data_IF_666891029818
#
_entry.id   IF_666891029818
#
_cell.length_a   1.000
_cell.length_b   1.000
_cell.length_c   1.000
_cell.angle_alpha   90.00
_cell.angle_beta   90.00
_cell.angle_gamma   90.00
#
_symmetry.space_group_name_H-M   'P 1'
#
loop_
_entity.id
_entity.type
_entity.pdbx_description
1 polymer ?
#
# COMPACT_ATOMS: atom_id res chain seq x y z
N UNK A 1 -2.63 -26.43 -25.77
CA UNK A 1 -2.27 -25.08 -26.91
C UNK A 1 -2.14 -24.31 -25.97
N UNK A 2 -3.11 -23.79 -25.62
CA UNK A 2 -3.26 -22.39 -24.68
C UNK A 2 -1.69 -22.15 -23.85
N UNK A 3 -1.04 -23.27 -22.97
CA UNK A 3 -0.05 -23.10 -22.24
C UNK A 3 0.57 -23.88 -22.97
N UNK A 4 1.14 -24.08 -23.51
CA UNK A 4 2.30 -24.47 -24.20
C UNK A 4 2.70 -24.30 -25.78
N UNK A 5 1.17 -24.54 -26.74
CA UNK A 5 1.76 -24.25 -27.90
C UNK A 5 1.86 -22.39 -28.39
N UNK A 6 0.89 -22.16 -27.72
CA UNK A 6 0.53 -20.60 -28.05
C UNK A 6 1.72 -19.76 -27.29
N UNK A 7 2.19 -20.14 -26.17
CA UNK A 7 3.59 -19.58 -25.35
C UNK A 7 5.05 -20.18 -26.70
N UNK A 8 5.03 -20.80 -27.35
CA UNK A 8 6.66 -21.11 -28.03
C UNK A 8 5.87 -20.15 -29.30
N UNK A 9 4.77 -20.37 -29.89
CA UNK A 9 4.67 -19.56 -30.81
C UNK A 9 4.76 -18.17 -31.03
N UNK A 10 4.18 -17.77 -29.73
CA UNK A 10 3.96 -16.28 -28.94
C UNK A 10 5.49 -15.88 -28.95
N UNK A 11 6.33 -16.39 -28.21
CA UNK A 11 8.09 -16.42 -28.56
C UNK A 11 8.59 -15.58 -29.78
N UNK A 12 8.22 -17.14 -30.31
CA UNK A 12 8.67 -17.34 -31.69
C UNK A 12 8.10 -15.65 -33.04
N UNK A 13 7.02 -15.32 -32.28
CA UNK A 13 6.33 -14.15 -33.38
C UNK A 13 6.83 -12.69 -32.60
N UNK A 14 7.63 -12.91 -31.33
CA UNK A 14 7.97 -11.53 -30.44
C UNK A 14 9.30 -11.10 -30.72
N UNK A 15 10.18 -12.81 -30.59
CA UNK A 15 11.43 -12.54 -30.60
C UNK A 15 12.16 -12.60 -32.09
N UNK A 16 11.68 -13.89 -32.65
CA UNK A 16 12.53 -13.85 -33.88
C UNK A 16 12.03 -13.17 -34.56
N UNK A 17 10.65 -13.36 -35.47
CA UNK A 17 10.13 -12.46 -36.61
C UNK A 17 10.87 -11.42 -36.66
N UNK A 18 10.43 -10.47 -35.31
CA UNK A 18 10.85 -9.34 -35.53
C UNK A 18 12.56 -9.43 -35.71
N UNK A 19 13.66 -9.66 -35.44
CA UNK A 19 14.73 -10.02 -35.47
C UNK A 19 14.72 -10.52 -37.40
N UNK A 20 14.31 -11.23 -37.92
CA UNK A 20 14.65 -11.92 -38.42
C UNK A 20 14.11 -11.04 -39.67
N UNK A 21 13.37 -10.14 -39.48
CA UNK A 21 12.32 -8.84 -40.36
C UNK A 21 13.36 -8.00 -40.44
N UNK A 22 13.87 -7.80 -39.25
CA UNK A 22 15.32 -6.09 -39.42
C UNK A 22 16.11 -7.03 -40.25
N UNK A 23 16.77 -7.73 -39.62
CA UNK A 23 17.92 -8.27 -40.74
C UNK A 23 17.89 -8.47 -42.80
N UNK A 24 16.27 -9.15 -42.55
CA UNK A 24 16.32 -9.68 -43.97
C UNK A 24 15.92 -8.14 -44.64
N UNK A 25 15.22 -6.96 -43.86
CA UNK A 25 15.40 -5.29 -44.71
C UNK A 25 16.68 -5.00 -44.70
N UNK A 26 17.36 -4.89 -43.34
CA UNK A 26 18.75 -4.19 -43.46
C UNK A 26 19.56 -4.42 -44.86
N UNK A 27 19.68 -6.58 -44.76
CA UNK A 27 20.18 -6.77 -46.38
C UNK A 27 20.10 -6.29 -47.71
N UNK A 28 18.23 -6.30 -47.46
CA UNK A 28 17.69 -5.75 -49.14
C UNK A 28 17.67 -4.62 -48.87
N UNK A 29 18.07 -3.43 -48.67
CA UNK A 29 18.12 -2.16 -48.70
C UNK A 29 19.48 -1.93 -49.01
N UNK A 30 20.69 -2.50 -48.45
CA UNK A 30 22.16 -2.86 -48.79
C UNK A 30 22.32 -3.31 -50.61
N UNK A 31 21.40 -4.03 -50.81
CA UNK A 31 21.60 -4.62 -51.86
C UNK A 31 20.78 -3.61 -53.40
N UNK A 32 19.45 -3.11 -52.57
CA UNK A 32 18.68 -1.85 -52.84
C UNK A 32 19.47 -0.55 -53.55
N UNK A 33 20.39 -0.29 -52.31
CA UNK A 33 20.69 1.07 -52.26
C UNK A 33 22.39 1.51 -53.04
N UNK A 34 23.01 0.39 -53.31
CA UNK A 34 24.25 -0.05 -54.11
C UNK A 34 25.11 1.13 -53.47
N UNK A 35 24.94 1.39 -52.04
CA UNK A 35 25.66 2.30 -51.00
C UNK A 35 25.29 4.01 -51.60
N UNK A 36 24.57 4.44 -52.64
CA UNK A 36 24.60 5.44 -52.53
C UNK A 36 24.19 6.33 -51.41
N UNK A 37 23.71 6.36 -50.59
CA UNK A 37 22.92 6.71 -48.98
C UNK A 37 24.24 7.09 -48.08
N UNK A 38 25.41 6.03 -47.83
CA UNK A 38 26.75 5.82 -47.78
C UNK A 38 27.77 6.58 -48.60
N UNK A 39 27.69 6.86 -49.30
CA UNK A 39 28.83 7.56 -49.94
C UNK A 39 28.99 9.33 -49.67
N UNK A 40 28.30 9.13 -49.43
CA UNK A 40 28.03 11.13 -48.59
C UNK A 40 28.25 11.38 -46.98
N UNK A 41 28.78 10.28 -46.29
CA UNK A 41 28.79 10.13 -45.05
C UNK A 41 29.89 10.59 -44.46
N UNK A 42 30.50 11.51 -43.71
CA UNK A 42 31.84 12.24 -43.46
C UNK A 42 32.13 10.47 -42.72
N UNK A 43 33.70 10.15 -42.65
CA UNK A 43 34.03 9.27 -42.10
C UNK A 43 34.15 8.45 -40.88
N UNK A 44 34.15 9.80 -40.25
CA UNK A 44 34.10 9.98 -38.93
C UNK A 44 32.97 9.75 -38.45
N UNK A 45 31.81 9.78 -38.73
CA UNK A 45 30.68 9.57 -38.42
C UNK A 45 29.76 8.81 -38.72
N UNK A 46 30.40 8.37 -39.88
CA UNK A 46 29.64 7.18 -41.57
C UNK A 46 28.69 5.58 -40.08
N UNK A 47 29.47 5.10 -39.58
CA UNK A 47 29.00 4.42 -38.15
C UNK A 47 28.27 4.85 -36.72
N UNK A 48 27.83 5.81 -36.94
CA UNK A 48 26.95 6.35 -36.25
C UNK A 48 25.57 7.24 -36.84
N UNK A 49 25.95 7.61 -38.12
CA UNK A 49 25.08 7.83 -38.49
C UNK A 49 24.00 6.61 -39.43
N UNK A 50 24.67 5.75 -39.66
CA UNK A 50 24.40 4.13 -40.16
C UNK A 50 23.25 3.55 -38.60
N UNK A 51 23.82 3.68 -37.60
CA UNK A 51 23.19 3.05 -36.44
C UNK A 51 21.97 3.85 -36.01
N UNK A 52 21.91 4.98 -36.42
CA UNK A 52 20.64 6.17 -36.11
C UNK A 52 19.83 5.96 -37.11
N UNK A 53 20.12 5.76 -38.61
CA UNK A 53 18.88 5.32 -39.64
C UNK A 53 18.39 3.76 -39.17
N UNK A 54 18.88 2.78 -38.73
CA UNK A 54 18.33 1.72 -38.53
C UNK A 54 18.04 1.52 -37.21
N UNK A 55 17.98 2.47 -36.18
CA UNK A 55 17.12 2.43 -34.54
C UNK A 55 16.20 3.78 -35.38
N UNK A 56 16.20 3.95 -36.03
CA UNK A 56 15.30 4.89 -37.11
C UNK A 56 13.77 4.44 -37.29
N UNK A 57 14.76 3.11 -38.23
CA UNK A 57 13.29 2.36 -38.75
C UNK A 57 12.87 1.00 -37.58
N UNK A 58 13.19 0.72 -36.33
CA UNK A 58 12.15 0.00 -35.11
C UNK A 58 11.83 0.40 -34.84
N UNK A 59 10.37 -0.36 -34.35
CA UNK A 59 9.49 0.12 -33.75
C UNK A 59 9.20 0.85 -32.29
N UNK A 60 8.18 1.22 -31.79
CA UNK A 60 8.14 2.23 -30.59
C UNK A 60 7.83 1.16 -29.81
N UNK A 61 8.42 1.24 -28.88
CA UNK A 61 8.15 -0.11 -27.04
C UNK A 61 6.74 0.33 -26.94
N UNK A 62 5.74 -0.86 -26.99
CA UNK A 62 4.86 -0.55 -26.21
C UNK A 62 4.86 -1.33 -24.70
N UNK A 63 4.68 -0.84 -23.44
CA UNK A 63 4.62 -1.44 -22.13
C UNK A 63 3.29 -2.59 -22.04
N UNK A 64 2.16 -1.91 -22.69
CA UNK A 64 0.45 -1.95 -22.76
C UNK A 64 0.42 -3.60 -23.02
N UNK A 65 1.10 -3.47 -24.15
CA UNK A 65 1.19 -5.24 -25.22
C UNK A 65 1.60 -6.02 -23.98
N UNK A 66 3.02 -5.97 -23.65
CA UNK A 66 3.81 -6.96 -22.86
C UNK A 66 2.78 -7.01 -21.43
N UNK A 67 2.02 -6.22 -20.88
CA UNK A 67 1.03 -5.76 -19.48
C UNK A 67 0.22 -7.16 -20.19
N UNK A 68 -0.55 -6.69 -21.17
CA UNK A 68 -1.95 -7.67 -21.64
C UNK A 68 -1.43 -8.99 -21.79
N UNK A 69 -0.27 -8.99 -21.81
CA UNK A 69 -0.24 -10.83 -22.59
C UNK A 69 0.08 -11.38 -20.59
N UNK A 70 1.09 -11.25 -20.22
CA UNK A 70 1.21 -11.63 -18.65
C UNK A 70 -0.82 -11.10 -17.68
N UNK A 71 -1.25 -10.53 -18.27
CA UNK A 71 -2.28 -10.85 -17.49
C UNK A 71 -3.54 -11.79 -18.14
N UNK A 72 -3.19 -11.86 -19.70
CA UNK A 72 -4.21 -13.25 -20.23
C UNK A 72 -3.73 -14.48 -19.66
N UNK A 73 -1.99 -14.62 -19.51
CA UNK A 73 -1.62 -15.90 -18.88
C UNK A 73 -2.12 -16.08 -17.41
N UNK A 74 -2.18 -15.57 -16.58
CA UNK A 74 -2.40 -14.88 -15.32
C UNK A 74 -3.90 -15.22 -15.07
N UNK A 75 -4.59 -14.60 -16.37
CA UNK A 75 -6.38 -15.14 -16.77
C UNK A 75 -6.57 -16.73 -16.90
N UNK A 76 -5.76 -17.13 -17.68
CA UNK A 76 -5.86 -19.13 -18.16
C UNK A 76 -5.54 -19.54 -16.51
N UNK A 77 -4.15 -19.63 -15.72
CA UNK A 77 -4.17 -19.72 -14.83
C UNK A 77 -5.37 -19.44 -13.57
N UNK A 78 -6.08 -18.57 -13.35
CA UNK A 78 -7.44 -18.31 -12.22
C UNK A 78 -8.73 -19.01 -12.90
N UNK A 79 -8.55 -18.70 -14.35
CA UNK A 79 -9.89 -19.39 -14.31
C UNK A 79 -9.79 -20.95 -15.28
N UNK A 80 -8.33 -21.33 -15.55
CA UNK A 80 -9.02 -22.89 -16.02
C UNK A 80 -7.99 -24.40 -15.57
N UNK A 81 -7.12 -23.54 -14.68
CA UNK A 81 -6.16 -24.24 -14.26
C UNK A 81 -6.30 -25.50 -13.61
N UNK A 82 -7.99 -25.51 -13.04
CA UNK A 82 -8.55 -26.28 -12.18
C UNK A 82 -8.69 -27.66 -12.99
N UNK A 83 -8.70 -27.52 -14.67
CA UNK A 83 -8.64 -28.59 -15.93
C UNK A 83 -7.16 -29.04 -16.03
N UNK A 84 -6.47 -28.69 -16.17
CA UNK A 84 -4.92 -28.79 -16.35
C UNK A 84 -4.00 -28.42 -14.97
N UNK A 85 -4.12 -29.10 -14.31
CA UNK A 85 -2.99 -28.79 -12.84
C UNK A 85 -1.54 -27.99 -13.46
N UNK A 86 -0.84 -28.90 -14.29
CA UNK A 86 0.20 -28.42 -14.66
C UNK A 86 0.31 -27.24 -15.36
N UNK A 87 -0.33 -26.80 -15.82
CA UNK A 87 -0.28 -25.05 -16.56
C UNK A 87 0.64 -24.53 -15.46
N UNK A 88 0.63 -24.57 -13.84
CA UNK A 88 1.20 -23.16 -13.68
C UNK A 88 2.76 -23.72 -13.82
N UNK A 89 3.47 -25.13 -14.36
CA UNK A 89 4.59 -25.32 -14.34
C UNK A 89 5.02 -24.79 -15.45
N UNK A 90 4.28 -25.16 -16.68
CA UNK A 90 4.87 -24.71 -17.71
C UNK A 90 4.80 -22.79 -17.85
N UNK A 91 3.99 -22.65 -17.20
CA UNK A 91 4.28 -20.91 -17.20
C UNK A 91 5.06 -20.35 -16.49
N UNK A 92 5.61 -20.96 -15.14
CA UNK A 92 6.69 -20.87 -14.32
C UNK A 92 7.94 -20.60 -15.48
N UNK A 93 8.07 -21.93 -16.35
CA UNK A 93 9.26 -21.71 -16.96
C UNK A 93 9.48 -21.03 -18.25
N UNK A 94 7.79 -20.31 -19.01
CA UNK A 94 7.69 -19.64 -19.53
C UNK A 94 8.04 -18.16 -19.01
N UNK A 95 7.52 -17.51 -18.08
CA UNK A 95 7.85 -16.18 -17.51
C UNK A 95 9.44 -15.96 -17.01
N UNK A 96 10.07 -17.45 -16.74
CA UNK A 96 11.65 -17.38 -16.95
C UNK A 96 12.44 -16.95 -18.65
N UNK A 97 11.89 -17.41 -19.49
CA UNK A 97 12.10 -17.08 -20.60
C UNK A 97 11.55 -15.53 -21.25
N UNK A 98 10.53 -15.25 -20.52
CA UNK A 98 9.66 -14.00 -21.13
C UNK A 98 10.87 -13.08 -20.55
N UNK A 99 11.52 -13.22 -19.17
CA UNK A 99 12.13 -12.25 -18.60
C UNK A 99 13.19 -11.49 -19.21
N UNK A 100 13.50 -12.74 -19.66
CA UNK A 100 15.13 -12.46 -20.61
C UNK A 100 14.87 -12.17 -22.55
N UNK A 101 13.42 -12.66 -22.57
CA UNK A 101 12.84 -12.08 -24.39
C UNK A 101 12.78 -10.80 -24.52
N UNK A 102 12.00 -10.22 -23.34
CA UNK A 102 11.50 -8.93 -22.92
C UNK A 102 12.50 -7.71 -23.23
N UNK A 103 13.39 -8.74 -22.37
CA UNK A 103 14.79 -7.50 -21.91
C UNK A 103 15.81 -7.62 -23.17
N UNK A 104 15.63 -8.43 -24.20
CA UNK A 104 16.43 -8.10 -25.36
C UNK A 104 15.66 -7.67 -26.51
N UNK A 105 14.12 -7.73 -26.89
CA UNK A 105 13.24 -7.18 -27.37
C UNK A 105 13.24 -5.62 -27.16
N UNK A 106 13.14 -5.12 -25.40
CA UNK A 106 13.83 -3.53 -25.63
C UNK A 106 15.17 -3.30 -26.26
N UNK A 107 16.65 -4.36 -26.30
CA UNK A 107 17.23 -4.04 -26.32
C UNK A 107 18.05 -3.87 -28.13
N UNK A 108 17.25 -4.89 -28.56
CA UNK A 108 17.53 -5.09 -30.04
C UNK A 108 16.01 -4.81 -30.99
N UNK A 109 15.42 -4.54 -30.78
CA UNK A 109 13.71 -5.45 -31.74
C UNK A 109 13.34 -3.51 -31.28
N UNK A 110 13.41 -3.08 -30.59
CA UNK A 110 12.86 -1.64 -30.48
C UNK A 110 13.36 -0.80 -29.91
N UNK A 111 13.30 0.86 -30.56
CA UNK A 111 13.48 2.22 -30.35
C UNK A 111 13.66 2.25 -28.61
N UNK A 112 14.64 2.71 -28.10
CA UNK A 112 14.99 3.16 -26.79
C UNK A 112 13.34 3.97 -25.86
N UNK A 113 12.38 3.59 -25.28
CA UNK A 113 11.27 3.66 -24.93
C UNK A 113 11.42 4.88 -23.77
N UNK A 114 10.90 6.44 -24.25
CA UNK A 114 10.89 7.74 -23.15
C UNK A 114 10.57 7.33 -22.21
N UNK A 115 11.80 7.49 -20.60
CA UNK A 115 11.23 7.44 -19.84
C UNK A 115 10.31 8.40 -18.88
N UNK A 116 9.09 7.69 -18.85
CA UNK A 116 7.34 8.11 -18.28
C UNK A 116 7.49 7.54 -16.84
N UNK A 117 6.58 8.13 -16.03
CA UNK A 117 6.67 8.02 -14.55
C UNK A 117 5.60 7.66 -14.55
N UNK A 118 5.43 6.15 -13.62
CA UNK A 118 4.52 5.59 -13.50
C UNK A 118 4.16 4.93 -11.46
N UNK A 119 2.83 5.49 -10.95
CA UNK A 119 2.74 5.03 -9.63
C UNK A 119 2.65 3.22 -9.21
N UNK A 120 1.97 3.12 -10.55
CA UNK A 120 1.22 1.83 -10.35
C UNK A 120 1.66 1.22 -12.21
N UNK A 121 0.80 -0.03 -12.26
CA UNK A 121 0.70 -1.05 -13.42
C UNK A 121 -0.20 -0.66 -13.85
N UNK A 122 -0.93 0.74 -12.95
CA UNK A 122 -2.60 1.22 -13.86
C UNK A 122 -3.61 0.23 -13.72
N UNK A 123 -4.39 0.05 -14.92
CA UNK A 123 -5.67 -0.56 -15.37
C UNK A 123 -5.25 -1.82 -15.08
N UNK A 124 -4.42 -2.73 -15.40
CA UNK A 124 -3.80 -3.84 -14.86
C UNK A 124 -4.35 -4.57 -13.76
N UNK A 125 -4.00 -3.68 -12.26
CA UNK A 125 -4.55 -3.74 -11.06
C UNK A 125 -5.86 -4.26 -11.08
N UNK A 126 -6.75 -3.58 -12.01
CA UNK A 126 -8.02 -4.06 -11.86
C UNK A 126 -8.46 -5.23 -12.58
N UNK A 127 -7.62 -5.35 -13.66
CA UNK A 127 -7.89 -6.85 -14.37
C UNK A 127 -7.47 -7.57 -13.88
N UNK A 128 -6.59 -7.67 -13.39
CA UNK A 128 -6.30 -8.89 -12.30
C UNK A 128 -6.78 -9.19 -11.13
N UNK A 129 -6.97 -8.32 -10.34
CA UNK A 129 -8.21 -8.31 -9.54
C UNK A 129 -9.65 -8.84 -10.12
N UNK A 130 -10.52 -8.82 -11.06
CA UNK A 130 -11.45 -9.24 -12.00
C UNK A 130 -11.48 -10.81 -12.06
N UNK A 131 -9.97 -10.81 -13.08
CA UNK A 131 -9.67 -11.99 -13.35
C UNK A 131 -9.90 -13.33 -12.55
N UNK A 132 -9.07 -12.98 -10.76
CA UNK A 132 -9.00 -13.75 -9.62
C UNK A 132 -10.30 -13.72 -9.38
N UNK A 133 -11.10 -12.73 -9.03
CA UNK A 133 -12.33 -13.04 -8.61
C UNK A 133 -13.47 -13.82 -9.65
N UNK A 134 -13.06 -13.40 -10.79
CA UNK A 134 -13.83 -14.21 -11.84
C UNK A 134 -12.87 -16.06 -11.46
N UNK A 135 -12.16 -16.32 -11.38
CA UNK A 135 -11.70 -17.34 -11.46
C UNK A 135 -11.58 -18.11 -10.31
N UNK A 136 -12.15 -18.10 -9.18
CA UNK A 136 -12.97 -18.56 -7.99
C UNK A 136 -14.61 -18.95 -8.28
N UNK A 137 -15.47 -18.14 -9.21
CA UNK A 137 -16.43 -18.56 -9.88
C UNK A 137 -16.15 -19.68 -10.90
N UNK A 138 -15.64 -19.32 -11.86
CA UNK A 138 -15.44 -20.59 -12.95
C UNK A 138 -14.70 -21.96 -12.80
N UNK A 139 -13.69 -21.51 -11.85
CA UNK A 139 -12.97 -23.00 -11.26
C UNK A 139 -14.04 -23.58 -10.69
N UNK A 140 -14.49 -23.63 -9.91
CA UNK A 140 -15.86 -24.14 -9.42
C UNK A 140 -17.04 -24.99 -9.94
N UNK A 141 -17.55 -23.81 -10.79
CA UNK A 141 -18.16 -24.30 -11.88
C UNK A 141 -17.80 -25.24 -12.95
N UNK A 142 -16.70 -25.49 -13.48
CA UNK A 142 -15.92 -26.59 -13.85
C UNK A 142 -15.51 -27.76 -13.30
N UNK A 143 -15.21 -27.53 -12.20
CA UNK A 143 -15.11 -28.55 -11.36
C UNK A 143 -16.82 -29.12 -11.32
N UNK A 144 -17.68 -28.43 -10.50
CA UNK A 144 -19.03 -29.24 -10.37
C UNK A 144 -19.44 -29.56 -12.24
N UNK A 145 -19.31 -29.32 -13.18
CA UNK A 145 -20.02 -30.07 -14.05
C UNK A 145 -19.11 -30.61 -15.17
N UNK A 146 -17.60 -30.66 -14.93
CA UNK A 146 -16.58 -31.75 -15.44
C UNK A 146 -16.50 -32.88 -14.58
N UNK A 147 -16.46 -33.05 -13.53
CA UNK A 147 -16.47 -33.72 -12.47
C UNK A 147 -17.74 -34.82 -12.60
N UNK A 148 -19.09 -34.75 -13.33
CA UNK A 148 -19.88 -35.44 -13.44
C UNK A 148 -20.24 -36.40 -15.09
N UNK A 149 -18.94 -35.73 -15.73
CA UNK A 149 -18.88 -36.74 -17.29
C UNK A 149 -18.24 -37.86 -17.60
N UNK A 150 -17.49 -38.38 -16.16
CA UNK A 150 -16.78 -39.84 -15.65
C UNK A 150 -17.59 -40.78 -15.57
N UNK A 151 -19.12 -40.52 -15.04
CA UNK A 151 -20.19 -41.41 -14.69
C UNK A 151 -20.72 -41.29 -16.30
N UNK A 152 -21.03 -42.22 -16.90
CA UNK A 152 -21.40 -42.63 -17.99
C UNK A 152 -23.33 -42.57 -17.92
N UNK A 153 -23.76 -42.31 -16.89
CA UNK A 153 -25.31 -43.22 -16.76
C UNK A 153 -25.77 -41.93 -15.48
N UNK A 154 -25.41 -40.13 -15.64
CA UNK A 154 -26.03 -39.18 -15.43
C UNK A 154 -26.71 -38.82 -16.55
N UNK A 155 -27.51 -39.52 -17.10
CA UNK A 155 -28.32 -39.35 -18.42
C UNK A 155 -29.09 -37.44 -17.92
N UNK A 156 -29.48 -36.45 -18.15
CA UNK A 156 -30.63 -35.47 -17.94
C UNK A 156 -30.47 -34.97 -16.85
N UNK A 157 -29.35 -33.55 -16.42
CA UNK A 157 -29.29 -32.89 -15.51
C UNK A 157 -30.75 -32.36 -14.88
N UNK A 158 -30.96 -33.59 -13.67
CA UNK A 158 -31.93 -32.96 -12.55
C UNK A 158 -31.96 -31.85 -12.11
N UNK A 159 -33.38 -31.19 -11.66
CA UNK A 159 -33.20 -29.67 -10.73
C UNK A 159 -31.95 -30.25 -9.86
N UNK A 160 -32.21 -31.31 -8.96
CA UNK A 160 -30.47 -31.76 -8.05
C UNK A 160 -29.38 -31.11 -8.15
N UNK A 161 -29.02 -31.61 -9.40
CA UNK A 161 -27.62 -31.30 -10.22
C UNK A 161 -27.79 -29.24 -10.52
N UNK A 162 -28.51 -28.66 -10.43
CA UNK A 162 -28.64 -27.19 -10.90
C UNK A 162 -28.10 -26.55 -9.19
N UNK A 163 -29.12 -26.85 -8.22
CA UNK A 163 -29.34 -26.12 -6.81
C UNK A 163 -27.44 -26.33 -6.87
N UNK A 164 -27.08 -27.98 -6.66
CA UNK A 164 -25.92 -28.20 -6.41
C UNK A 164 -24.56 -27.36 -7.06
N UNK A 165 -24.54 -27.26 -8.12
CA UNK A 165 -23.90 -25.84 -9.08
C UNK A 165 -23.19 -24.88 -8.30
N UNK A 166 -24.88 -23.92 -8.34
CA UNK A 166 -25.28 -22.79 -7.18
C UNK A 166 -24.39 -22.85 -6.70
N UNK A 167 -24.61 -23.68 -5.39
CA UNK A 167 -23.92 -24.02 -3.63
C UNK A 167 -22.50 -23.83 -4.26
N UNK A 168 -22.08 -24.50 -5.17
CA UNK A 168 -20.28 -24.65 -4.96
C UNK A 168 -20.00 -23.60 -5.58
N UNK A 169 -20.46 -22.54 -6.50
CA UNK A 169 -20.13 -21.63 -6.60
C UNK A 169 -20.05 -20.56 -5.65
N UNK A 170 -21.39 -20.67 -5.14
CA UNK A 170 -21.62 -19.62 -3.91
C UNK A 170 -20.99 -19.90 -2.88
N UNK A 171 -20.19 -20.76 -2.31
CA UNK A 171 -19.56 -21.29 -1.63
C UNK A 171 -17.87 -21.17 -1.87
N UNK A 172 -17.71 -21.29 -3.12
CA UNK A 172 -16.39 -20.87 -3.95
C UNK A 172 -15.92 -19.61 -3.62
N UNK A 173 -17.04 -18.99 -4.34
CA UNK A 173 -16.84 -17.43 -3.96
C UNK A 173 -16.71 -16.63 -2.77
N UNK A 174 -17.55 -16.80 -1.44
CA UNK A 174 -17.58 -16.52 -0.44
C UNK A 174 -15.99 -16.52 0.42
N UNK A 175 -15.52 -18.07 0.01
CA UNK A 175 -14.80 -18.38 0.68
C UNK A 175 -13.24 -17.56 -0.06
N UNK A 176 -13.56 -17.15 -1.41
CA UNK A 176 -12.19 -16.29 -1.95
C UNK A 176 -12.46 -15.20 -1.37
N UNK A 177 -13.89 -14.26 -1.18
CA UNK A 177 -14.10 -13.03 -0.35
C UNK A 177 -13.51 -13.33 0.78
N UNK A 178 -13.72 -14.02 1.90
CA UNK A 178 -12.95 -14.35 3.13
C UNK A 178 -11.61 -14.60 3.10
N UNK A 179 -11.17 -15.46 2.39
CA UNK A 179 -9.64 -15.43 2.40
C UNK A 179 -8.99 -13.77 1.64
N UNK A 180 -9.24 -13.21 0.82
CA UNK A 180 -9.54 -12.28 0.08
C UNK A 180 -9.45 -10.83 1.71
N UNK A 181 -10.41 -10.99 2.35
CA UNK A 181 -10.39 -10.25 3.35
C UNK A 181 -9.31 -10.53 4.73
N UNK A 182 -9.21 -11.36 4.46
CA UNK A 182 -8.16 -12.24 5.73
C UNK A 182 -6.34 -11.64 5.56
N UNK A 183 -6.40 -11.86 3.91
CA UNK A 183 -5.18 -11.53 3.58
C UNK A 183 -4.94 -10.27 3.51
N UNK A 184 -6.04 -9.40 3.03
CA UNK A 184 -6.02 -7.82 3.84
C UNK A 184 -5.43 -7.15 5.11
N UNK A 185 -6.40 -8.32 5.88
CA UNK A 185 -6.06 -7.66 7.35
C UNK A 185 -4.84 -8.10 7.55
N UNK A 186 -4.27 -9.04 7.24
CA UNK A 186 -3.00 -9.72 7.49
C UNK A 186 -2.31 -8.78 7.18
N UNK A 187 -1.94 -8.19 6.05
CA UNK A 187 -1.07 -7.38 5.20
C UNK A 187 -1.26 -5.59 5.51
N UNK A 188 -2.46 -5.43 6.58
CA UNK A 188 -2.42 -4.09 6.99
C UNK A 188 -1.99 -3.88 7.99
N UNK A 189 -1.54 -5.47 8.66
CA UNK A 189 -0.80 -4.99 10.25
C UNK A 189 0.56 -5.09 10.02
N UNK A 190 1.11 -5.81 8.72
CA UNK A 190 2.73 -5.44 8.30
C UNK A 190 3.30 -3.93 7.66
N UNK A 191 3.80 -3.04 7.94
CA UNK A 191 4.12 -1.57 7.84
C UNK A 191 4.95 -1.90 6.67
N UNK A 192 4.78 -1.54 5.89
CA UNK A 192 5.65 -2.04 4.52
C UNK A 192 7.40 -0.67 4.49
N UNK A 193 8.43 -0.87 4.14
CA UNK A 193 9.55 -0.22 4.58
C UNK A 193 9.30 0.79 3.90
N UNK A 194 9.26 0.91 2.60
CA UNK A 194 8.72 2.65 1.91
C UNK A 194 7.55 3.62 3.07
N UNK A 195 6.94 2.63 3.18
CA UNK A 195 5.95 3.59 3.12
C UNK A 195 6.54 4.59 5.01
N UNK A 196 7.14 3.64 5.78
CA UNK A 196 7.79 3.94 6.99
C UNK A 196 8.85 4.99 6.53
N UNK A 197 9.47 4.70 5.70
CA UNK A 197 10.30 6.01 5.11
C UNK A 197 10.12 7.26 4.82
N UNK A 198 8.76 7.51 3.42
CA UNK A 198 8.39 8.23 3.75
C UNK A 198 7.83 9.18 4.25
N UNK A 199 6.97 7.93 5.58
CA UNK A 199 6.69 8.87 6.97
C UNK A 199 7.72 9.76 7.98
N UNK A 200 8.61 8.93 7.95
CA UNK A 200 10.06 9.32 8.54
C UNK A 200 10.87 10.89 7.99
N UNK A 201 10.81 10.56 6.27
CA UNK A 201 10.87 11.94 5.88
C UNK A 201 10.22 13.04 6.17
N UNK A 202 8.86 12.86 5.47
CA UNK A 202 8.05 13.57 6.10
C UNK A 202 7.71 14.30 7.45
N UNK A 203 8.22 13.40 8.64
CA UNK A 203 8.74 14.04 9.59
C UNK A 203 9.31 14.80 10.05
N UNK A 204 10.51 14.43 9.44
CA UNK A 204 12.08 15.06 9.59
C UNK A 204 11.73 16.67 8.99
N UNK A 205 11.18 16.61 8.17
CA UNK A 205 10.89 17.82 7.14
C UNK A 205 10.28 19.15 7.87
N UNK A 206 9.39 18.27 8.61
CA UNK A 206 8.24 19.13 9.18
C UNK A 206 8.83 19.25 10.71
N UNK A 207 9.64 18.62 11.28
CA UNK A 207 10.92 19.14 12.34
C UNK A 207 11.92 20.16 12.10
N UNK A 208 12.52 20.32 10.91
CA UNK A 208 13.64 20.74 10.38
C UNK A 208 12.55 22.53 10.24
N UNK A 209 11.38 22.48 9.45
CA UNK A 209 10.88 23.90 9.19
C UNK A 209 10.23 24.56 10.30
N UNK A 210 9.76 23.54 11.97
CA UNK A 210 9.14 24.18 12.79
C UNK A 210 11.03 24.68 14.18
N UNK A 211 11.87 24.01 13.65
CA UNK A 211 13.31 24.66 14.37
C UNK A 211 13.33 25.69 13.43
N UNK A 212 13.71 26.11 12.02
CA UNK A 212 13.82 27.29 10.99
C UNK A 212 12.66 28.91 12.10
N UNK A 213 11.64 28.31 12.14
CA UNK A 213 10.27 28.95 12.18
C UNK A 213 10.80 29.36 13.64
N UNK A 214 10.88 28.32 14.75
CA UNK A 214 10.87 29.19 15.99
C UNK A 214 12.44 29.30 16.98
N UNK A 215 13.23 29.03 16.09
CA UNK A 215 14.68 29.01 16.57
C UNK A 215 14.79 27.80 17.27
N UNK A 216 15.97 27.14 17.64
CA UNK A 216 16.52 25.70 18.36
C UNK A 216 15.94 25.58 19.16
N UNK A 217 16.39 26.87 20.25
CA UNK A 217 15.86 26.47 21.66
C UNK A 217 14.44 26.14 22.39
N UNK A 218 13.73 26.23 21.23
CA UNK A 218 12.38 26.20 21.84
C UNK A 218 11.53 25.04 21.91
N UNK A 219 11.81 23.94 20.90
CA UNK A 219 11.85 22.64 21.03
C UNK A 219 12.27 21.95 21.94
N UNK A 220 13.82 22.23 22.37
CA UNK A 220 14.34 21.60 23.75
C UNK A 220 12.59 21.93 25.42
N UNK A 221 12.55 23.38 24.74
CA UNK A 221 11.96 24.07 26.17
C UNK A 221 10.35 23.51 26.08
N UNK A 222 9.75 23.17 25.22
CA UNK A 222 8.68 22.16 24.73
C UNK A 222 8.51 20.86 25.63
N UNK A 223 9.68 20.34 26.63
CA UNK A 223 9.83 19.07 27.36
C UNK A 223 9.29 19.94 28.16
N UNK A 224 8.40 19.21 29.28
CA UNK A 224 7.36 19.68 30.83
C UNK A 224 8.27 20.22 31.78
N UNK A 225 7.28 21.62 31.52
CA UNK A 225 7.33 22.46 32.21
C UNK A 225 7.97 22.11 33.58
N UNK A 226 9.56 22.08 33.85
CA UNK A 226 9.75 22.19 35.02
C UNK A 226 9.74 22.98 36.20
N UNK A 227 9.74 22.67 37.43
CA UNK A 227 9.73 23.02 38.81
C UNK A 227 9.77 24.53 38.49
N UNK A 228 10.71 25.44 37.79
CA UNK A 228 10.60 26.62 37.86
C UNK A 228 9.15 27.05 36.91
N UNK A 229 9.17 26.45 35.84
CA UNK A 229 7.83 26.65 35.18
C UNK A 229 6.48 26.99 36.52
N UNK A 230 6.14 26.04 36.79
CA UNK A 230 5.56 26.15 38.52
C UNK A 230 5.38 27.59 38.82
N UNK A 231 6.42 28.12 39.01
CA UNK A 231 6.92 29.34 39.97
C UNK A 231 6.75 30.58 38.43
N UNK A 232 6.97 30.47 37.49
CA UNK A 232 6.24 31.48 36.57
C UNK A 232 4.86 31.80 36.33
N UNK A 233 3.91 30.64 36.12
CA UNK A 233 2.52 30.03 36.44
C UNK A 233 2.24 30.72 37.77
N UNK A 234 2.82 31.03 38.65
CA UNK A 234 2.47 31.71 40.26
C UNK A 234 3.22 33.46 39.99
N UNK A 235 3.73 33.43 39.16
CA UNK A 235 4.36 34.98 38.89
C UNK A 235 3.20 35.63 38.00
N UNK A 236 2.88 34.94 37.06
CA UNK A 236 1.71 35.72 36.22
C UNK A 236 0.71 35.83 36.85
N UNK A 237 0.49 34.73 37.45
CA UNK A 237 -0.86 34.93 37.89
C UNK A 237 -0.83 35.75 39.60
N UNK A 238 0.11 36.04 39.62
CA UNK A 238 0.10 37.28 40.76
C UNK A 238 0.19 39.15 39.55
N UNK A 239 0.36 38.72 38.73
CA UNK A 239 1.15 40.04 38.16
C UNK A 239 -0.51 40.67 37.23
N UNK A 240 -1.43 39.22 36.69
CA UNK A 240 -2.76 39.55 36.32
C UNK A 240 -3.50 39.96 37.34
N UNK A 241 -3.47 39.40 38.74
CA UNK A 241 -4.31 39.79 39.38
C UNK A 241 -4.02 40.97 40.48
N UNK A 242 -2.64 41.14 40.19
CA UNK A 242 -2.68 42.68 40.67
C UNK A 242 -3.07 44.10 39.93
N UNK A 243 -3.21 43.76 38.46
CA UNK A 243 -3.86 44.15 37.25
C UNK A 243 -4.97 44.25 37.80
N UNK A 244 -6.12 43.20 37.73
CA UNK A 244 -7.27 42.99 38.49
C UNK A 244 -8.05 43.50 39.44
N UNK A 245 -7.51 43.61 40.50
CA UNK A 245 -7.41 43.75 41.56
C UNK A 245 -7.31 46.10 41.62
N UNK A 246 -6.19 46.39 41.05
CA UNK A 246 -6.32 47.77 40.69
C UNK A 246 -7.55 48.35 40.14
N UNK A 247 -8.10 47.67 39.24
CA UNK A 247 -9.62 47.88 38.61
C UNK A 247 -10.63 47.80 38.94
N UNK A 248 -11.01 46.56 40.32
CA UNK A 248 -12.37 46.20 40.35
C UNK A 248 -12.31 46.68 42.11
N UNK A 249 -11.34 47.10 42.97
CA UNK A 249 -11.48 46.52 44.35
C UNK A 249 -11.28 45.11 44.81
N UNK A 250 -11.19 44.94 46.09
CA UNK A 250 -11.39 43.70 47.05
C UNK A 250 -12.54 42.54 45.88
N UNK A 251 -11.92 41.52 45.86
CA UNK A 251 -12.86 40.43 44.60
C UNK A 251 -13.66 39.95 45.49
N UNK A 252 -14.48 39.39 44.77
CA UNK A 252 -15.19 38.16 45.56
C UNK A 252 -14.77 37.46 46.39
N UNK A 253 -15.70 36.73 46.83
CA UNK A 253 -15.21 35.30 47.79
C UNK A 253 -14.79 34.46 47.41
N UNK A 254 -15.04 33.90 46.51
CA UNK A 254 -14.19 32.98 45.18
C UNK A 254 -13.17 33.35 44.63
N UNK A 255 -12.57 34.51 44.45
CA UNK A 255 -11.45 35.14 44.42
C UNK A 255 -10.78 34.85 45.58
N UNK A 256 -11.32 35.21 46.64
CA UNK A 256 -10.23 35.43 48.03
C UNK A 256 -9.68 34.42 47.87
N UNK A 257 -10.56 33.18 48.18
CA UNK A 257 -10.35 31.43 48.48
C UNK A 257 -8.72 31.16 47.44
N UNK A 258 -9.52 31.38 45.87
CA UNK A 258 -8.19 30.68 45.23
C UNK A 258 -7.13 31.57 45.47
N UNK A 259 -7.07 33.04 45.78
CA UNK A 259 -5.86 34.09 46.52
C UNK A 259 -5.15 33.40 47.85
N UNK A 260 -5.42 31.90 48.54
CA UNK A 260 -5.15 31.72 49.77
C UNK A 260 -4.09 30.45 49.27
N UNK A 261 -4.25 29.87 48.04
CA UNK A 261 -3.72 28.98 47.31
C UNK A 261 -2.76 28.83 46.27
N UNK A 262 -1.36 29.95 46.50
CA UNK A 262 -0.64 30.54 45.15
C UNK A 262 0.17 29.40 45.08
N UNK A 263 0.62 28.68 45.52
CA UNK A 263 1.79 27.58 45.24
C UNK A 263 1.50 26.21 45.19
N UNK A 264 1.89 25.39 44.66
CA UNK A 264 1.46 24.12 45.15
C UNK A 264 1.57 23.33 46.28
N UNK A 265 2.95 23.90 46.77
CA UNK A 265 2.72 23.79 48.23
C UNK A 265 2.28 24.34 49.17
N UNK A 266 1.29 25.10 48.85
CA UNK A 266 0.25 26.05 50.06
C UNK A 266 -0.87 25.36 49.58
N UNK A 267 -1.62 24.86 48.23
CA UNK A 267 -2.58 24.04 47.89
C UNK A 267 -2.50 22.58 48.80
N UNK A 268 -1.11 21.83 48.49
CA UNK A 268 -1.30 20.24 49.32
C UNK A 268 -1.16 21.02 50.77
N UNK A 269 -0.67 21.58 51.50
CA UNK A 269 -0.58 22.18 53.17
C UNK A 269 -2.05 22.99 53.74
N UNK A 270 -3.14 22.37 52.41
CA UNK A 270 -4.22 23.34 52.83
C UNK A 270 -4.80 22.21 52.70
N UNK A 271 -5.09 21.53 51.52
CA UNK A 271 -5.57 20.14 51.01
C UNK A 271 -5.26 19.10 52.59
N UNK A 272 -3.98 18.74 53.13
CA UNK A 272 -3.68 18.22 54.04
C UNK A 272 -3.96 18.52 55.21
N UNK A 273 -4.33 19.48 55.45
CA UNK A 273 -5.61 20.28 56.92
C UNK A 273 -6.88 19.72 56.63
N UNK A 274 -7.63 19.84 55.46
CA UNK A 274 -8.50 19.71 55.30
C UNK A 274 -9.47 18.39 54.93
N UNK A 275 -8.09 17.46 54.62
CA UNK A 275 -8.14 15.82 54.79
C UNK A 275 -7.85 15.66 56.76
N UNK A 276 -6.91 16.43 57.24
CA UNK A 276 -7.14 15.79 59.01
C UNK A 276 -8.38 16.46 59.44
N UNK A 277 -8.65 17.29 59.40
CA UNK A 277 -10.17 17.83 59.66
C UNK A 277 -11.58 16.94 59.65
N UNK A 278 -11.50 16.62 58.51
CA UNK A 278 -12.90 15.74 57.86
C UNK A 278 -12.43 14.24 58.47
N UNK A 279 -11.01 13.51 58.82
CA UNK A 279 -10.69 12.35 59.14
C UNK A 279 -10.90 13.15 60.70
N UNK A 280 -10.77 13.54 61.68
CA UNK A 280 -11.46 14.26 62.84
C UNK A 280 -12.68 14.32 62.81
N UNK A 281 -13.69 14.68 62.50
CA UNK A 281 -14.65 14.80 62.05
C UNK A 281 -15.62 13.43 62.10
N UNK A 282 -15.15 12.70 61.28
CA UNK A 282 -15.75 11.45 61.01
C UNK A 282 -15.28 10.57 62.17
N UNK A 283 -14.07 10.39 62.85
CA UNK A 283 -13.74 9.77 63.71
C UNK A 283 -14.81 10.51 65.34
N UNK A 284 -15.02 11.28 65.63
CA UNK A 284 -16.02 12.10 66.27
C UNK A 284 -17.62 11.48 66.11
N UNK A 285 -17.59 11.43 64.56
CA UNK A 285 -19.34 10.94 64.24
C UNK A 285 -19.20 9.65 64.61
N UNK A 286 -18.45 8.74 64.31
CA UNK A 286 -17.59 7.01 64.74
C UNK A 286 -18.01 7.13 66.43
N UNK A 287 -17.48 7.75 67.12
CA UNK A 287 -17.54 7.92 68.24
C UNK A 287 -18.85 8.07 69.49
N UNK A 288 -19.35 8.94 68.17
CA UNK A 288 -21.15 9.05 68.94
C UNK A 288 -22.19 8.29 68.05
N UNK A 289 -21.69 7.06 67.29
CA UNK A 289 -22.65 6.08 66.72
C UNK A 289 -22.40 5.59 67.94
N UNK A 290 -24.07 5.03 67.69
CA UNK A 290 -25.06 4.01 69.31
C UNK A 290 -24.60 2.44 68.83
N UNK A 291 -24.27 2.51 70.04
CA UNK A 291 -23.90 0.68 70.01
C UNK A 291 -24.74 -0.48 69.30
N UNK A 292 -24.45 -0.72 68.49
CA UNK A 292 -25.87 -1.77 68.41
C UNK A 292 -25.93 -2.43 69.44
N UNK A 293 -27.25 -2.77 70.20
CA UNK A 293 -27.26 -3.84 70.93
C UNK A 293 -27.15 -5.71 70.09
N UNK A 294 -27.02 -6.30 71.25
CA UNK A 294 -26.59 -7.68 71.08
C UNK A 294 -28.35 -8.50 71.02
N UNK A 295 -28.36 -9.02 69.33
CA UNK A 295 -29.83 -9.56 69.82
C UNK A 295 -29.48 -10.93 70.01
N UNK A 296 -30.47 -11.43 71.19
CA UNK A 296 -30.99 -12.75 71.49
C UNK A 296 -31.90 -12.88 70.32
#
# INVERSE_FOLDING_TARGET
>A
YCTVTAQVVNFATEVIVPYVKHKVFAKAKEFKSNGLLQAQDHPEEAEFLRRIRDECELEVYDVTDDYREMVMQFGYLSLFSVAWPLAACCFLVNNWVELRSDGLKIAISCKRPIPWRSDSIGPWLNAIGFLAWLGSITSAAIVFLCSGSQDQNRGAASQITAWGGLLSILLAEHFYLLTQLAVRFVMNKVESLGIQQVRKERYLMKKKLLAENLGQPITEKASIPGVEAGEKITRQALEEEARQASIRGHGSPEEIFWQRQRSMEETIIIGRKMIEQQMAAENKKKQHAPVPSPQA
#
